data_IF_197091663868
#
_entry.id   IF_197091663868
#
_cell.length_a   1.000
_cell.length_b   1.000
_cell.length_c   1.000
_cell.angle_alpha   90.00
_cell.angle_beta   90.00
_cell.angle_gamma   90.00
#
_symmetry.space_group_name_H-M   'P 1'
#
loop_
_entity.id
_entity.type
_entity.pdbx_description
1 polymer ?
#
# COMPACT_ATOMS: atom_id res chain seq x y z
N UNK A 1 62.94 -37.53 -4.30
CA UNK A 1 62.24 -36.46 -3.11
C UNK A 1 60.78 -36.33 -3.26
N UNK A 2 60.23 -37.36 -2.08
CA UNK A 2 58.92 -37.56 -1.78
C UNK A 2 58.32 -37.43 -0.28
N UNK A 3 57.86 -36.15 -0.68
CA UNK A 3 56.81 -35.34 0.60
C UNK A 3 55.72 -36.17 0.74
N UNK A 4 55.55 -36.78 2.07
CA UNK A 4 54.19 -37.17 2.53
C UNK A 4 53.82 -36.58 3.27
N UNK A 5 52.77 -35.89 3.49
CA UNK A 5 51.84 -34.83 4.28
C UNK A 5 51.02 -35.93 5.29
N UNK A 6 51.14 -35.93 6.76
CA UNK A 6 50.50 -36.86 7.31
C UNK A 6 49.44 -35.94 8.05
N UNK A 7 48.06 -35.79 7.51
CA UNK A 7 47.30 -35.14 8.58
C UNK A 7 46.40 -35.65 9.76
N UNK A 8 46.95 -35.81 10.60
CA UNK A 8 46.21 -35.86 11.54
C UNK A 8 45.82 -34.60 12.60
N UNK A 9 44.44 -34.37 11.81
CA UNK A 9 43.29 -32.97 12.86
C UNK A 9 42.36 -33.87 13.63
N UNK A 10 42.91 -34.20 14.81
CA UNK A 10 41.78 -34.59 16.36
C UNK A 10 40.52 -33.87 16.13
N UNK A 11 39.60 -34.06 15.56
CA UNK A 11 38.37 -33.63 16.04
C UNK A 11 38.22 -33.53 16.92
N UNK A 12 38.86 -33.07 18.58
CA UNK A 12 38.05 -32.95 19.61
C UNK A 12 36.48 -31.57 19.54
N UNK A 13 35.75 -32.04 19.51
CA UNK A 13 34.15 -31.10 19.48
C UNK A 13 34.47 -30.47 21.03
N UNK A 14 33.42 -29.34 21.61
CA UNK A 14 33.80 -28.85 22.76
C UNK A 14 32.73 -29.55 23.43
N UNK A 15 32.95 -30.49 24.21
CA UNK A 15 31.87 -30.65 25.61
C UNK A 15 30.89 -29.54 26.62
N UNK A 16 31.52 -28.29 26.44
CA UNK A 16 31.24 -27.76 26.49
C UNK A 16 30.18 -26.66 25.89
N UNK A 17 30.07 -26.82 24.54
CA UNK A 17 28.88 -26.23 23.95
C UNK A 17 27.81 -26.97 24.10
N UNK A 18 27.65 -28.09 24.17
CA UNK A 18 26.68 -29.29 24.01
C UNK A 18 26.24 -28.75 25.81
N UNK A 19 26.66 -28.62 26.73
CA UNK A 19 26.09 -28.48 28.34
C UNK A 19 25.21 -26.97 28.26
N UNK A 20 26.10 -26.00 27.42
CA UNK A 20 25.46 -24.66 27.40
C UNK A 20 24.16 -24.52 26.31
N UNK A 21 23.99 -25.48 25.39
CA UNK A 21 22.89 -24.83 24.55
C UNK A 21 21.72 -26.32 25.20
N UNK A 22 22.24 -26.94 26.25
CA UNK A 22 21.18 -27.88 27.26
C UNK A 22 20.94 -26.66 28.55
N UNK A 23 21.58 -26.26 28.97
CA UNK A 23 21.14 -25.11 29.86
C UNK A 23 20.25 -23.99 29.26
N UNK A 24 20.64 -22.94 28.56
CA UNK A 24 19.72 -22.20 27.41
C UNK A 24 18.41 -23.38 27.22
N UNK A 25 18.62 -24.66 26.56
CA UNK A 25 17.30 -25.54 26.36
C UNK A 25 16.13 -25.37 27.61
N UNK A 26 16.96 -26.05 28.65
CA UNK A 26 16.06 -26.01 30.32
C UNK A 26 15.85 -24.68 30.92
N UNK A 27 16.34 -23.81 30.29
CA UNK A 27 16.05 -22.33 31.12
C UNK A 27 14.82 -21.36 30.04
N UNK A 28 14.67 -22.10 29.25
CA UNK A 28 13.95 -21.34 28.50
C UNK A 28 12.15 -22.31 28.56
N UNK A 29 12.70 -24.01 28.96
CA UNK A 29 11.72 -24.89 29.19
C UNK A 29 10.89 -24.48 30.61
N UNK A 30 11.99 -24.60 31.62
CA UNK A 30 11.33 -24.31 32.93
C UNK A 30 10.94 -22.84 32.90
N UNK A 31 10.72 -22.39 32.46
CA UNK A 31 10.33 -21.08 32.66
C UNK A 31 8.82 -21.05 31.97
N UNK A 32 8.58 -21.75 32.11
CA UNK A 32 6.76 -22.34 31.39
C UNK A 32 5.88 -23.06 32.09
N UNK A 33 5.82 -22.50 33.60
CA UNK A 33 4.82 -23.27 34.82
C UNK A 33 3.62 -22.47 33.81
N UNK A 34 2.69 -22.94 32.90
CA UNK A 34 1.81 -22.61 33.05
C UNK A 34 0.41 -22.15 33.91
N UNK A 35 0.62 -21.46 34.93
CA UNK A 35 -0.42 -21.25 35.56
C UNK A 35 -2.09 -21.51 35.24
N UNK A 36 -2.83 -22.02 36.11
CA UNK A 36 -3.70 -22.64 35.72
C UNK A 36 -5.09 -21.15 35.45
N UNK A 37 -5.60 -21.04 34.33
CA UNK A 37 -6.33 -20.02 33.99
C UNK A 37 -7.63 -19.33 35.10
N UNK A 38 -6.92 -18.47 36.15
CA UNK A 38 -8.07 -17.98 36.87
C UNK A 38 -8.40 -16.55 35.85
N UNK A 39 -9.84 -15.96 35.62
CA UNK A 39 -10.26 -15.19 35.04
C UNK A 39 -10.07 -13.88 35.34
N UNK A 40 -8.86 -13.09 35.19
CA UNK A 40 -7.96 -12.02 35.27
C UNK A 40 -8.78 -10.92 34.39
N UNK A 41 -9.21 -10.05 34.78
CA UNK A 41 -9.80 -9.08 34.05
C UNK A 41 -8.87 -8.45 32.69
N UNK A 42 -9.67 -8.49 31.84
CA UNK A 42 -8.68 -7.89 30.60
C UNK A 42 -7.59 -6.83 30.85
N UNK A 43 -6.24 -6.37 30.97
CA UNK A 43 -5.70 -5.52 31.16
C UNK A 43 -6.23 -4.45 30.07
N UNK A 44 -5.71 -2.87 30.67
CA UNK A 44 -6.26 -1.97 29.75
C UNK A 44 -5.43 -2.30 28.52
N UNK A 45 -4.27 -2.54 28.32
CA UNK A 45 -3.22 -2.74 27.52
C UNK A 45 -4.11 -3.64 26.30
N UNK A 46 -4.54 -4.61 27.00
CA UNK A 46 -5.52 -5.60 26.43
C UNK A 46 -6.01 -5.02 25.63
N UNK A 47 -7.47 -4.20 26.06
CA UNK A 47 -8.50 -3.59 25.61
C UNK A 47 -7.96 -2.26 24.81
N UNK A 48 -6.99 -1.92 24.82
CA UNK A 48 -6.55 -0.58 23.88
C UNK A 48 -5.70 -1.49 22.68
N UNK A 49 -5.45 -2.53 22.55
CA UNK A 49 -4.86 -3.63 21.07
C UNK A 49 -6.09 -3.99 20.88
N UNK A 50 -7.37 -4.76 21.63
CA UNK A 50 -8.21 -4.77 20.74
C UNK A 50 -9.72 -3.47 20.16
N UNK A 51 -9.11 -2.38 20.58
CA UNK A 51 -9.84 -1.34 19.88
C UNK A 51 -9.47 -1.12 18.59
N UNK A 52 -8.18 -1.38 18.24
CA UNK A 52 -7.52 -1.37 16.47
C UNK A 52 -7.88 -2.69 16.07
N UNK A 53 -7.30 -3.68 16.51
CA UNK A 53 -7.72 -4.78 16.14
C UNK A 53 -8.80 -5.93 16.69
N UNK A 54 -9.38 -6.81 16.02
CA UNK A 54 -10.30 -7.91 16.19
C UNK A 54 -9.95 -9.10 15.81
N UNK A 55 -9.91 -10.27 17.11
CA UNK A 55 -9.27 -11.47 16.07
C UNK A 55 -10.60 -12.19 15.55
N UNK A 56 -10.27 -12.68 14.46
CA UNK A 56 -11.35 -13.62 13.60
C UNK A 56 -11.32 -14.96 13.83
N UNK A 57 -10.45 -15.17 15.21
CA UNK A 57 -10.90 -16.48 15.64
C UNK A 57 -11.23 -16.32 17.58
N UNK A 58 -11.39 -17.52 17.65
CA UNK A 58 -12.40 -17.54 19.46
C UNK A 58 -10.61 -17.30 19.92
N UNK A 59 -9.45 -17.60 19.37
CA UNK A 59 -8.19 -17.02 20.00
C UNK A 59 -7.54 -16.04 19.95
N UNK A 60 -6.74 -15.08 20.60
CA UNK A 60 -5.55 -14.38 20.28
C UNK A 60 -4.71 -15.17 19.25
N UNK A 61 -3.69 -14.55 18.45
CA UNK A 61 -2.58 -15.14 17.83
C UNK A 61 -1.52 -14.63 19.38
N UNK A 62 -0.75 -16.27 19.65
CA UNK A 62 0.43 -15.65 20.76
C UNK A 62 0.76 -14.54 21.22
N UNK A 63 1.73 -13.86 19.81
CA UNK A 63 1.95 -13.11 19.70
C UNK A 63 1.80 -11.74 20.13
N UNK A 64 0.27 -11.32 19.99
CA UNK A 64 -0.22 -10.30 20.73
C UNK A 64 -0.19 -10.23 22.24
N UNK A 65 -0.05 -11.53 22.56
CA UNK A 65 -0.48 -11.74 24.06
C UNK A 65 0.79 -11.73 24.82
N UNK A 66 1.83 -11.65 23.54
CA UNK A 66 3.34 -11.38 24.12
C UNK A 66 3.66 -10.69 24.37
N UNK A 67 3.31 -9.70 23.26
CA UNK A 67 3.60 -7.75 22.84
C UNK A 67 2.95 -7.30 24.39
N UNK A 68 1.52 -7.47 24.28
CA UNK A 68 0.83 -7.05 25.55
C UNK A 68 1.39 -7.11 27.31
N UNK A 69 1.99 -8.38 27.40
CA UNK A 69 2.35 -9.09 28.71
C UNK A 69 3.78 -8.11 28.77
N UNK A 70 5.13 -8.25 27.46
CA UNK A 70 5.94 -7.16 27.42
C UNK A 70 6.11 -5.77 28.12
N UNK A 71 5.39 -5.27 27.24
CA UNK A 71 4.64 -3.98 27.21
C UNK A 71 3.85 -3.78 28.61
N UNK A 72 3.07 -4.31 29.36
CA UNK A 72 2.87 -3.99 30.51
C UNK A 72 4.46 -4.49 31.63
N UNK A 73 4.85 -5.38 31.75
CA UNK A 73 5.90 -5.31 32.57
C UNK A 73 7.24 -4.52 32.46
N UNK A 74 7.42 -4.02 31.03
CA UNK A 74 8.66 -2.78 30.76
C UNK A 74 7.83 -1.54 31.12
N UNK A 75 6.85 -1.31 31.78
CA UNK A 75 6.58 -0.22 32.57
C UNK A 75 6.20 1.12 31.02
N UNK A 76 6.70 1.03 29.59
CA UNK A 76 6.84 1.99 29.17
C UNK A 76 5.24 2.54 28.25
N UNK A 77 4.21 1.49 28.75
CA UNK A 77 3.15 2.50 28.05
C UNK A 77 2.49 2.69 26.73
N UNK A 78 3.91 1.70 26.07
CA UNK A 78 3.68 1.67 24.33
C UNK A 78 3.75 0.09 24.20
N UNK A 79 2.90 -0.31 23.01
CA UNK A 79 2.21 -1.46 22.07
C UNK A 79 2.99 -1.14 21.13
N UNK A 80 4.28 -2.01 20.23
CA UNK A 80 4.98 -1.56 19.34
C UNK A 80 4.62 -3.01 18.15
N UNK A 81 3.70 -2.43 17.49
CA UNK A 81 2.91 -3.92 16.56
C UNK A 81 4.14 -4.29 15.22
N UNK A 82 4.75 -5.40 14.82
CA UNK A 82 5.65 -5.38 13.84
C UNK A 82 4.74 -5.39 12.52
N UNK A 83 5.03 -4.35 11.86
CA UNK A 83 4.40 -4.04 10.70
C UNK A 83 3.54 -5.64 9.74
N UNK A 84 5.15 -6.28 9.54
CA UNK A 84 5.26 -7.61 9.04
C UNK A 84 4.24 -8.63 9.09
N UNK A 85 4.26 -8.79 10.81
CA UNK A 85 3.26 -9.55 11.63
C UNK A 85 1.67 -9.12 11.29
N UNK A 86 1.67 -7.65 11.25
CA UNK A 86 0.35 -7.48 11.34
C UNK A 86 -0.01 -7.52 9.81
N UNK A 87 0.62 -7.19 9.03
CA UNK A 87 0.01 -7.29 7.65
C UNK A 87 -0.21 -9.19 7.35
N UNK A 88 1.07 -10.03 7.31
CA UNK A 88 0.73 -11.42 7.44
C UNK A 88 -0.37 -11.91 8.16
N UNK A 89 -0.76 -11.40 9.27
CA UNK A 89 -2.28 -12.09 10.44
C UNK A 89 -3.32 -11.34 9.79
N UNK A 90 -3.57 -9.89 8.73
CA UNK A 90 -4.75 -9.69 8.18
C UNK A 90 -4.68 -10.50 6.88
N UNK A 91 -4.01 -10.58 5.82
CA UNK A 91 -4.05 -11.29 4.98
C UNK A 91 -4.34 -13.22 5.22
N UNK A 92 -3.86 -13.68 6.31
CA UNK A 92 -3.94 -15.26 6.93
C UNK A 92 -5.71 -15.25 7.46
N UNK A 93 -5.89 -13.87 7.50
CA UNK A 93 -7.41 -13.86 8.02
C UNK A 93 -7.68 -14.50 10.07
N UNK A 94 -6.42 -14.06 10.79
CA UNK A 94 -6.07 -14.04 11.90
C UNK A 94 -6.63 -13.09 13.04
N UNK A 95 -6.35 -11.78 12.21
CA UNK A 95 -7.09 -10.46 12.87
C UNK A 95 -7.43 -10.15 11.49
N UNK A 96 -8.28 -8.45 12.11
CA UNK A 96 -8.59 -7.26 11.23
C UNK A 96 -8.71 -6.31 11.74
N UNK A 97 -8.53 -5.21 11.04
CA UNK A 97 -8.56 -4.09 11.76
C UNK A 97 -10.16 -3.67 11.65
N UNK A 98 -10.56 -2.99 12.87
CA UNK A 98 -11.52 -2.64 13.39
C UNK A 98 -12.31 -1.70 12.79
N UNK A 99 -11.55 -0.52 12.82
CA UNK A 99 -11.64 0.91 11.93
C UNK A 99 -10.34 1.27 11.36
N UNK A 100 -10.61 1.35 10.27
CA UNK A 100 -9.55 2.30 9.24
C UNK A 100 -9.71 3.52 9.43
N UNK A 101 -10.62 4.21 10.17
CA UNK A 101 -10.31 5.80 10.59
C UNK A 101 -9.26 6.32 11.79
N UNK A 102 -8.83 4.87 12.01
CA UNK A 102 -7.70 5.05 13.29
C UNK A 102 -6.62 4.73 12.58
N UNK A 103 -6.46 3.90 12.01
CA UNK A 103 -4.72 3.62 10.73
C UNK A 103 -4.51 5.50 10.39
N UNK A 104 -4.58 6.73 10.23
CA UNK A 104 -3.87 8.06 10.39
C UNK A 104 -3.53 8.05 11.39
N UNK A 105 -3.73 8.09 12.49
CA UNK A 105 -3.36 8.83 13.90
C UNK A 105 -2.09 7.42 14.11
N UNK A 106 -2.62 6.23 13.55
CA UNK A 106 -1.33 5.12 13.67
C UNK A 106 -0.51 5.33 13.21
N UNK A 107 -0.58 5.83 12.45
CA UNK A 107 0.84 6.18 10.76
C UNK A 107 1.30 7.53 11.46
N UNK A 108 0.93 8.52 12.06
CA UNK A 108 1.05 9.50 12.42
C UNK A 108 2.04 9.15 13.91
N UNK A 109 2.22 8.12 14.53
CA UNK A 109 2.43 7.96 15.84
C UNK A 109 1.34 8.56 17.23
N UNK A 110 0.32 9.24 17.01
CA UNK A 110 -0.45 10.01 17.97
C UNK A 110 -1.48 9.03 18.13
N UNK A 111 -1.96 7.50 17.89
CA UNK A 111 -3.23 6.30 18.46
C UNK A 111 -2.61 6.11 19.76
N UNK A 112 -3.64 7.02 20.84
CA UNK A 112 -3.52 6.70 22.30
C UNK A 112 -5.11 5.78 22.78
N UNK A 113 -5.05 4.69 22.85
CA UNK A 113 -6.04 4.10 23.48
C UNK A 113 -6.12 3.91 25.11
N UNK A 114 -7.22 3.88 25.99
CA UNK A 114 -7.03 3.82 27.07
C UNK A 114 -6.09 3.72 27.87
N UNK A 115 -4.97 5.13 27.55
CA UNK A 115 -3.60 5.85 27.66
C UNK A 115 -2.60 4.84 27.34
N UNK A 116 -2.77 4.00 26.45
CA UNK A 116 -1.69 3.58 25.53
C UNK A 116 -1.24 3.59 24.23
N UNK A 117 0.20 3.92 24.15
CA UNK A 117 -0.03 4.33 22.86
C UNK A 117 0.67 3.04 22.14
N UNK A 118 -0.07 3.41 20.86
CA UNK A 118 0.21 2.06 20.00
C UNK A 118 1.17 2.81 18.23
N UNK A 119 1.77 1.65 18.47
CA UNK A 119 3.15 2.52 17.18
C UNK A 119 3.25 1.57 16.39
N UNK A 120 3.38 1.63 15.14
CA UNK A 120 4.00 0.06 13.97
C UNK A 120 5.61 0.37 14.20
N UNK A 121 6.11 -0.82 14.57
CA UNK A 121 7.19 -1.12 14.28
C UNK A 121 7.56 -1.44 12.94
N UNK A 122 8.45 -0.80 12.23
CA UNK A 122 9.47 -1.23 11.14
C UNK A 122 10.29 -2.15 10.51
N UNK A 123 10.18 -3.06 10.21
CA UNK A 123 11.19 -4.35 10.70
C UNK A 123 12.59 -3.90 9.35
N UNK A 124 13.71 -3.68 10.09
CA UNK A 124 14.53 -3.48 9.08
C UNK A 124 14.54 -4.16 7.31
N UNK A 125 14.09 -5.35 7.19
CA UNK A 125 13.66 -6.15 6.26
C UNK A 125 12.40 -5.54 5.39
N UNK A 126 11.91 -4.64 5.91
CA UNK A 126 10.75 -3.74 4.75
C UNK A 126 11.49 -2.47 4.17
N UNK A 127 12.70 -1.74 4.67
CA UNK A 127 13.23 -0.95 4.07
C UNK A 127 14.23 -1.72 3.63
N UNK A 128 14.80 -2.67 3.23
CA UNK A 128 15.36 -3.27 2.40
C UNK A 128 14.61 -3.68 0.98
N UNK A 129 13.44 -4.29 1.45
CA UNK A 129 12.59 -4.60 0.50
C UNK A 129 12.14 -3.78 -0.80
N UNK A 130 11.52 -2.45 0.17
CA UNK A 130 11.58 -1.55 -0.34
C UNK A 130 12.57 -0.32 -1.29
N UNK A 131 13.76 -0.35 -0.39
CA UNK A 131 15.15 0.46 -1.40
C UNK A 131 15.05 -1.06 -2.70
N UNK A 132 15.14 -2.34 -2.41
CA UNK A 132 15.21 -2.98 -3.62
C UNK A 132 14.04 -3.04 -4.55
N UNK A 133 12.99 -2.89 -4.45
CA UNK A 133 11.90 -2.50 -5.60
C UNK A 133 11.99 -0.82 -5.72
N UNK A 134 12.32 -0.10 -4.96
CA UNK A 134 12.34 1.15 -5.70
C UNK A 134 13.85 1.46 -7.08
N UNK A 135 15.05 0.89 -6.16
CA UNK A 135 16.17 0.89 -7.08
C UNK A 135 16.32 -0.33 -8.52
N UNK A 136 15.06 -1.23 -8.33
CA UNK A 136 14.82 -2.21 -9.29
C UNK A 136 13.94 -1.29 -10.54
N UNK A 137 12.78 -0.56 -9.70
CA UNK A 137 12.19 -0.02 -10.90
C UNK A 137 12.85 0.91 -11.69
N UNK A 138 13.87 1.83 -11.03
CA UNK A 138 14.75 2.71 -11.45
C UNK A 138 15.53 2.19 -12.76
N UNK A 139 16.17 0.73 -12.57
CA UNK A 139 17.27 0.25 -13.71
C UNK A 139 16.65 -0.61 -14.10
N UNK A 140 15.06 -1.31 -14.46
CA UNK A 140 14.60 -1.56 -15.04
C UNK A 140 14.26 -1.27 -16.38
N UNK A 141 15.16 -1.12 -16.81
CA UNK A 141 15.18 -0.27 -18.28
C UNK A 141 14.53 -1.58 -19.58
N UNK A 142 13.77 -2.47 -18.78
CA UNK A 142 13.73 -3.86 -20.21
C UNK A 142 12.16 -2.84 -20.71
N UNK A 143 12.83 -2.68 -21.98
CA UNK A 143 12.00 -2.29 -23.09
C UNK A 143 10.32 -2.20 -22.95
N UNK A 144 9.95 -1.25 -22.12
CA UNK A 144 8.23 -0.62 -22.13
C UNK A 144 8.21 -0.59 -23.05
N UNK A 145 7.42 -1.03 -24.14
CA UNK A 145 7.67 -0.80 -25.03
C UNK A 145 6.04 0.57 -25.25
N UNK A 146 6.88 1.20 -25.42
CA UNK A 146 6.06 2.87 -25.63
C UNK A 146 4.51 2.91 -26.29
N UNK A 147 4.84 1.69 -27.42
CA UNK A 147 3.65 1.62 -28.07
C UNK A 147 2.28 1.12 -27.04
N UNK A 148 2.27 0.57 -26.30
CA UNK A 148 1.60 0.04 -25.17
C UNK A 148 1.27 1.02 -23.99
N UNK A 149 2.12 2.17 -23.73
CA UNK A 149 1.43 3.34 -23.36
C UNK A 149 0.88 4.45 -23.91
N UNK A 150 0.82 3.64 -26.01
CA UNK A 150 -0.08 4.95 -26.53
C UNK A 150 -1.32 4.20 -25.95
N UNK A 151 -1.93 5.19 -26.03
CA UNK A 151 -4.16 5.22 -25.67
C UNK A 151 -4.92 4.35 -25.14
N UNK A 152 -4.30 4.82 -24.22
CA UNK A 152 -5.52 4.16 -22.67
C UNK A 152 -6.92 5.02 -23.53
N UNK A 153 -7.85 4.25 -23.99
CA UNK A 153 -8.90 4.35 -24.36
C UNK A 153 -9.79 4.61 -23.37
N UNK A 154 -9.87 5.48 -22.62
CA UNK A 154 -11.53 5.84 -21.77
C UNK A 154 -11.25 4.50 -20.58
N UNK A 155 -10.38 4.73 -20.15
CA UNK A 155 -11.22 4.19 -18.64
C UNK A 155 -12.54 5.36 -18.16
N UNK A 156 -13.12 5.62 -18.35
CA UNK A 156 -14.52 5.98 -17.75
C UNK A 156 -14.23 5.31 -16.62
N UNK A 157 -14.29 6.76 -15.23
CA UNK A 157 -14.02 6.24 -14.40
C UNK A 157 -15.72 6.55 -14.07
N UNK A 158 -16.17 5.31 -13.74
CA UNK A 158 -17.42 4.76 -13.61
C UNK A 158 -18.10 5.75 -12.24
N UNK A 159 -17.37 6.93 -11.71
CA UNK A 159 -17.75 7.29 -10.49
C UNK A 159 -18.55 8.68 -11.06
N UNK A 160 -18.86 9.00 -12.52
CA UNK A 160 -20.53 9.74 -12.08
C UNK A 160 -21.09 8.61 -11.98
N UNK A 161 -21.55 8.30 -10.70
CA UNK A 161 -23.12 7.93 -10.46
C UNK A 161 -24.11 9.29 -10.74
N UNK A 162 -24.18 9.10 -11.74
CA UNK A 162 -25.62 9.76 -12.16
C UNK A 162 -26.51 9.25 -11.79
N UNK A 163 -27.14 9.74 -10.52
CA UNK A 163 -28.48 9.01 -10.15
C UNK A 163 -29.35 8.58 -11.08
N UNK A 164 -29.77 7.62 -11.54
CA UNK A 164 -31.38 7.24 -12.24
C UNK A 164 -31.95 8.34 -12.19
N UNK A 165 -31.72 9.47 -13.68
CA UNK A 165 -32.99 10.11 -13.25
C UNK A 165 -34.42 9.80 -13.53
N UNK A 166 -35.55 9.45 -12.97
CA UNK A 166 -36.88 8.94 -13.29
C UNK A 166 -37.06 9.49 -14.55
N UNK A 167 -37.42 8.54 -15.60
CA UNK A 167 -38.04 8.70 -17.02
C UNK A 167 -39.69 8.93 -16.53
N UNK A 168 -39.58 10.08 -16.85
CA UNK A 168 -41.03 10.47 -17.22
C UNK A 168 -41.31 11.94 -18.14
N UNK A 169 -41.99 11.62 -19.37
CA UNK A 169 -42.30 12.30 -20.22
C UNK A 169 -41.35 12.27 -21.62
N UNK A 170 -42.11 12.55 -22.94
CA UNK A 170 -41.74 12.71 -24.32
C UNK A 170 -41.29 13.97 -24.43
N UNK A 171 -40.48 14.70 -24.63
CA UNK A 171 -40.33 16.05 -25.23
C UNK A 171 -39.26 15.91 -27.01
N UNK A 172 -39.62 16.22 -28.30
CA UNK A 172 -38.61 16.32 -29.17
C UNK A 172 -38.11 17.61 -29.33
N UNK A 173 -36.54 18.07 -28.70
CA UNK A 173 -36.16 19.06 -28.86
C UNK A 173 -34.86 18.86 -29.16
N UNK A 174 -34.12 19.51 -30.48
CA UNK A 174 -33.06 19.53 -31.16
C UNK A 174 -31.57 18.64 -30.71
N UNK A 175 -30.89 18.94 -31.74
CA UNK A 175 -29.48 18.20 -31.77
C UNK A 175 -28.32 19.55 -31.01
N UNK A 176 -28.13 19.22 -30.08
CA UNK A 176 -27.25 19.71 -29.20
C UNK A 176 -25.86 19.02 -30.20
N UNK A 177 -25.01 19.73 -30.43
CA UNK A 177 -24.07 19.18 -31.04
C UNK A 177 -22.77 19.60 -30.00
N UNK A 178 -22.71 18.05 -28.92
CA UNK A 178 -21.51 18.39 -27.92
C UNK A 178 -20.73 18.28 -28.91
N UNK A 179 -19.89 19.36 -28.70
CA UNK A 179 -17.99 19.39 -28.94
C UNK A 179 -17.20 18.70 -28.32
N UNK A 180 -17.32 17.30 -28.45
CA UNK A 180 -16.06 16.32 -27.96
C UNK A 180 -15.22 16.88 -28.27
N UNK A 181 -14.58 17.88 -27.24
CA UNK A 181 -12.98 18.15 -27.03
C UNK A 181 -12.69 17.08 -26.68
N UNK A 182 -11.56 16.20 -27.08
CA UNK A 182 -10.64 14.75 -26.56
C UNK A 182 -10.07 15.33 -25.63
N UNK A 183 -10.23 15.43 -24.23
CA UNK A 183 -9.97 15.59 -23.13
C UNK A 183 -8.98 14.72 -22.48
N UNK A 184 -7.57 14.38 -22.95
CA UNK A 184 -6.13 13.34 -22.56
C UNK A 184 -6.10 13.47 -21.20
N UNK A 185 -6.54 12.34 -20.62
CA UNK A 185 -6.45 11.61 -18.94
C UNK A 185 -5.12 10.51 -18.75
N UNK A 186 -3.95 11.03 -18.12
CA UNK A 186 -3.43 10.39 -17.72
C UNK A 186 -3.11 9.87 -16.39
N UNK A 187 -2.44 9.01 -16.12
CA UNK A 187 -2.29 8.61 -14.47
C UNK A 187 -0.93 8.28 -14.50
N UNK A 188 0.02 8.57 -13.67
CA UNK A 188 1.41 8.78 -13.32
C UNK A 188 1.30 7.27 -12.50
N UNK A 189 1.17 7.17 -12.32
CA UNK A 189 0.81 6.15 -10.68
C UNK A 189 0.94 5.26 -11.38
N UNK A 190 0.79 4.44 -12.54
CA UNK A 190 0.85 3.10 -13.15
C UNK A 190 2.35 3.36 -14.25
N UNK A 191 2.46 4.53 -14.50
CA UNK A 191 4.01 4.83 -15.53
C UNK A 191 5.27 4.44 -14.45
N UNK A 192 6.24 3.71 -15.02
CA UNK A 192 7.53 3.60 -14.35
C UNK A 192 8.11 5.17 -14.10
N UNK A 193 9.19 5.26 -13.08
CA UNK A 193 9.07 6.63 -13.05
C UNK A 193 11.00 7.04 -14.15
N UNK A 194 11.36 6.53 -15.01
CA UNK A 194 12.21 6.43 -15.70
C UNK A 194 11.35 7.24 -16.86
N UNK A 195 10.37 6.24 -17.59
CA UNK A 195 9.42 7.33 -18.21
C UNK A 195 8.38 8.16 -17.92
N UNK A 196 8.36 9.03 -16.93
CA UNK A 196 8.34 9.59 -16.00
C UNK A 196 8.22 11.21 -17.80
N UNK A 197 9.29 11.48 -17.01
CA UNK A 197 10.16 12.74 -18.02
C UNK A 197 9.73 12.59 -19.39
N UNK A 198 10.36 11.61 -20.51
CA UNK A 198 10.25 11.29 -21.19
C UNK A 198 8.65 11.24 -21.92
N UNK A 199 7.18 10.82 -21.33
CA UNK A 199 6.19 11.08 -21.47
C UNK A 199 5.54 12.08 -21.50
N UNK A 200 6.06 12.93 -20.69
CA UNK A 200 5.74 14.54 -20.35
C UNK A 200 6.29 15.37 -21.49
N UNK A 201 7.18 15.10 -21.82
CA UNK A 201 7.77 15.85 -23.29
C UNK A 201 7.40 15.28 -24.76
N UNK A 202 6.89 13.72 -24.98
CA UNK A 202 5.82 13.45 -26.05
C UNK A 202 4.63 13.95 -25.74
N UNK A 203 3.61 13.72 -24.45
CA UNK A 203 2.43 14.83 -24.36
C UNK A 203 2.48 16.18 -24.85
N UNK A 204 4.01 17.14 -24.46
CA UNK A 204 3.72 18.12 -24.93
C UNK A 204 4.21 18.37 -26.66
N UNK A 205 5.03 17.43 -27.28
CA UNK A 205 4.79 17.42 -28.65
C UNK A 205 3.76 17.03 -29.05
N UNK A 206 2.70 15.96 -28.84
CA UNK A 206 1.65 15.48 -29.46
C UNK A 206 0.70 16.39 -28.91
N UNK A 207 0.10 17.05 -27.99
CA UNK A 207 -0.79 17.44 -27.58
C UNK A 207 -1.44 18.79 -28.81
N UNK A 208 -2.66 19.17 -29.09
CA UNK A 208 -2.96 19.71 -29.92
C UNK A 208 -3.09 20.79 -29.54
N UNK A 209 -3.10 21.68 -30.39
CA UNK A 209 -3.18 23.49 -30.24
C UNK A 209 -4.44 23.75 -29.98
N UNK A 210 -5.29 24.31 -29.09
CA UNK A 210 -6.37 24.78 -28.11
C UNK A 210 -7.19 23.04 -27.17
N UNK A 211 -6.22 22.26 -27.34
CA UNK A 211 -6.68 20.71 -26.45
C UNK A 211 -5.98 20.97 -24.86
N UNK A 212 -6.80 20.23 -23.67
CA UNK A 212 -6.66 20.55 -22.30
C UNK A 212 -6.01 18.70 -22.30
N UNK A 213 -4.96 18.53 -21.26
CA UNK A 213 -4.88 17.03 -20.63
C UNK A 213 -4.85 17.43 -19.20
N UNK A 214 -5.15 16.12 -18.84
CA UNK A 214 -5.77 16.23 -17.28
C UNK A 214 -4.31 15.01 -16.68
N UNK A 215 -3.84 15.38 -15.80
CA UNK A 215 -2.53 14.63 -15.49
C UNK A 215 -2.99 14.29 -13.88
N UNK A 216 -2.95 12.93 -13.47
CA UNK A 216 -3.10 12.48 -12.16
C UNK A 216 -1.82 11.58 -11.32
N UNK A 217 -1.45 12.32 -10.41
CA UNK A 217 -0.09 11.14 -9.88
C UNK A 217 -0.35 11.68 -8.53
N UNK A 218 0.71 10.67 -7.53
CA UNK A 218 0.71 10.61 -5.92
C UNK A 218 1.80 11.05 -5.83
N UNK A 219 2.46 12.07 -4.90
CA UNK A 219 3.89 12.40 -4.54
C UNK A 219 3.86 12.07 -3.06
N UNK A 220 4.87 11.95 -2.63
CA UNK A 220 4.89 12.00 -0.69
C UNK A 220 4.96 13.01 -0.50
N UNK A 221 4.83 13.26 0.51
CA UNK A 221 4.24 14.68 1.20
C UNK A 221 5.73 15.17 1.70
N UNK A 222 6.14 16.78 1.30
CA UNK A 222 7.54 17.40 1.67
C UNK A 222 8.01 16.80 2.57
N UNK A 223 7.28 16.48 4.15
CA UNK A 223 8.23 15.89 4.76
C UNK A 223 9.07 14.60 5.06
N UNK A 224 8.12 13.76 4.27
CA UNK A 224 8.33 12.54 4.48
C UNK A 224 9.80 12.46 3.65
N UNK A 225 11.06 12.02 4.59
CA UNK A 225 12.50 11.72 3.85
C UNK A 225 12.39 10.54 3.24
N UNK A 226 13.43 10.62 2.44
CA UNK A 226 13.69 8.99 1.24
C UNK A 226 14.16 8.14 2.29
N UNK A 227 13.70 7.15 2.02
CA UNK A 227 13.90 5.46 3.29
C UNK A 227 13.88 6.12 4.52
N UNK A 228 12.93 6.95 4.90
CA UNK A 228 12.72 7.11 6.45
C UNK A 228 11.30 5.90 6.86
N UNK A 229 11.07 6.16 7.79
CA UNK A 229 9.70 5.01 8.49
C UNK A 229 8.29 5.46 7.97
N UNK A 230 8.60 6.30 7.40
CA UNK A 230 6.98 7.05 6.72
C UNK A 230 7.33 7.08 5.92
N UNK A 231 8.68 6.97 4.63
CA UNK A 231 8.45 6.98 3.38
C UNK A 231 8.10 5.04 3.23
N UNK A 232 8.72 4.23 4.04
CA UNK A 232 8.19 2.38 3.73
C UNK A 232 6.92 2.40 4.13
N UNK A 233 6.55 3.47 4.89
CA UNK A 233 4.82 3.20 5.22
C UNK A 233 3.98 2.79 4.09
N UNK A 234 4.80 4.59 3.24
CA UNK A 234 4.12 5.42 2.34
C UNK A 234 4.24 4.18 1.04
N UNK A 235 5.15 3.30 1.09
CA UNK A 235 5.52 2.59 -0.19
C UNK A 235 4.27 1.04 -0.18
N UNK A 236 4.44 1.21 1.26
CA UNK A 236 3.67 -0.72 1.31
C UNK A 236 1.97 -1.06 0.31
N UNK A 237 1.23 0.05 0.11
CA UNK A 237 0.15 -0.27 -0.73
C UNK A 237 0.56 -0.18 -2.14
N UNK A 238 1.92 0.29 -2.75
CA UNK A 238 2.61 0.15 -4.16
C UNK A 238 3.19 -1.09 -4.52
N UNK A 239 3.42 -1.63 -3.48
CA UNK A 239 4.35 -2.81 -4.10
C UNK A 239 3.83 -4.14 -4.50
N UNK A 240 4.58 -4.84 -5.23
CA UNK A 240 3.72 -6.30 -5.53
C UNK A 240 2.87 -6.97 -4.74
N UNK A 241 2.08 -7.17 -5.36
CA UNK A 241 0.44 -7.80 -3.88
C UNK A 241 1.10 -9.32 -3.89
N UNK A 242 1.41 -10.04 -2.67
CA UNK A 242 1.26 -11.38 -2.62
C UNK A 242 0.60 -12.69 -3.15
N UNK A 243 -0.86 -11.85 -3.44
CA UNK A 243 -1.68 -12.50 -3.83
C UNK A 243 -2.59 -12.50 -4.80
N UNK A 244 -1.93 -11.44 -5.71
CA UNK A 244 -2.16 -10.93 -6.87
C UNK A 244 -1.41 -11.88 -7.89
N UNK A 245 -2.71 -13.08 -8.30
CA UNK A 245 -2.21 -13.72 -9.36
C UNK A 245 -1.45 -13.32 -10.62
N UNK A 246 -0.28 -14.46 -11.00
CA UNK A 246 0.28 -13.78 -11.82
C UNK A 246 -1.34 -14.20 -13.56
N UNK A 247 -0.88 -13.16 -14.58
CA UNK A 247 -1.69 -13.25 -15.36
C UNK A 247 -1.65 -14.51 -16.12
N UNK A 248 -2.78 -15.70 -15.64
CA UNK A 248 -2.71 -16.88 -16.17
C UNK A 248 -3.60 -16.81 -17.85
N UNK A 249 -3.02 -17.12 -18.43
CA UNK A 249 -2.96 -16.60 -19.92
C UNK A 249 -4.55 -16.98 -20.59
N UNK A 250 -5.40 -17.20 -19.41
CA UNK A 250 -6.88 -17.82 -20.39
C UNK A 250 -8.32 -17.00 -19.59
N UNK A 251 -8.08 -16.07 -18.38
CA UNK A 251 -8.96 -15.28 -17.85
C UNK A 251 -9.19 -13.94 -18.81
N UNK A 252 -10.45 -13.77 -19.60
CA UNK A 252 -10.60 -13.00 -20.53
C UNK A 252 -10.99 -11.80 -20.05
N UNK A 253 -11.07 -11.72 -18.63
CA UNK A 253 -11.87 -10.68 -17.66
C UNK A 253 -10.37 -9.60 -17.22
N UNK A 254 -10.64 -8.65 -17.93
CA UNK A 254 -9.35 -7.49 -17.32
C UNK A 254 -10.04 -6.98 -16.47
N UNK A 255 -9.80 -7.73 -14.97
CA UNK A 255 -9.64 -7.38 -13.61
C UNK A 255 -8.91 -5.61 -13.41
N UNK A 256 -10.07 -5.01 -12.72
CA UNK A 256 -9.58 -3.46 -13.00
C UNK A 256 -8.59 -2.96 -12.11
N UNK A 257 -7.34 -3.89 -11.50
CA UNK A 257 -6.49 -3.43 -11.02
C UNK A 257 -5.60 -4.34 -11.56
N UNK A 258 -5.06 -5.37 -12.52
CA UNK A 258 -4.17 -5.78 -12.70
C UNK A 258 -2.84 -5.17 -12.98
N UNK A 259 -2.73 -3.81 -13.33
CA UNK A 259 -1.44 -3.09 -13.43
C UNK A 259 -0.89 -3.37 -12.01
N UNK A 260 0.17 -3.85 -12.00
CA UNK A 260 1.14 -3.29 -11.10
C UNK A 260 1.39 -1.94 -11.24
N UNK A 261 1.21 -1.14 -9.96
CA UNK A 261 1.46 0.07 -9.94
C UNK A 261 3.29 0.37 -9.80
N UNK A 262 3.20 1.24 -10.07
CA UNK A 262 5.12 1.48 -10.16
C UNK A 262 5.95 2.20 -8.51
N UNK A 263 6.92 2.60 -9.05
CA UNK A 263 7.46 3.61 -7.81
C UNK A 263 7.26 4.65 -8.14
N UNK A 264 6.93 5.12 -9.10
CA UNK A 264 6.97 6.70 -9.53
C UNK A 264 5.62 7.57 -8.47
N UNK A 265 4.61 6.91 -7.34
CA UNK A 265 3.98 7.36 -6.24
C UNK A 265 5.03 8.44 -5.16
N UNK A 266 6.21 7.49 -5.21
CA UNK A 266 7.33 7.51 -4.03
C UNK A 266 8.41 8.66 -4.75
N UNK A 267 8.19 8.72 -5.75
CA UNK A 267 9.93 9.34 -6.28
C UNK A 267 9.53 11.05 -7.21
N UNK A 268 8.09 10.75 -7.39
CA UNK A 268 7.14 12.44 -8.08
C UNK A 268 7.54 13.23 -7.38
N UNK A 269 7.50 14.46 -7.95
CA UNK A 269 7.53 15.60 -7.34
C UNK A 269 6.55 16.67 -7.78
N UNK A 270 5.75 17.43 -7.37
CA UNK A 270 4.90 18.16 -8.32
C UNK A 270 5.43 19.36 -9.09
N UNK A 271 6.55 19.82 -8.42
CA UNK A 271 7.67 20.93 -8.91
C UNK A 271 8.14 20.57 -9.90
N UNK A 272 8.45 19.05 -9.75
CA UNK A 272 9.45 19.10 -11.10
C UNK A 272 8.59 18.79 -12.39
N UNK A 273 7.06 17.88 -12.02
CA UNK A 273 6.32 17.59 -13.22
C UNK A 273 5.90 18.79 -13.63
N UNK A 274 5.73 20.12 -12.98
CA UNK A 274 5.70 21.55 -13.18
C UNK A 274 6.33 21.99 -14.06
N UNK A 275 7.60 22.11 -13.67
CA UNK A 275 8.56 22.23 -14.44
C UNK A 275 8.64 21.66 -15.71
N UNK A 276 8.99 20.56 -16.29
CA UNK A 276 9.30 19.74 -17.02
C UNK A 276 7.83 20.27 -18.02
N UNK A 277 6.14 20.51 -17.51
CA UNK A 277 5.37 20.59 -18.52
C UNK A 277 5.49 22.51 -19.19
N UNK A 278 6.02 23.25 -17.98
CA UNK A 278 6.05 24.44 -18.31
C UNK A 278 7.22 25.53 -18.71
N UNK A 279 7.87 24.41 -19.27
CA UNK A 279 9.37 25.52 -19.18
C UNK A 279 10.03 24.53 -20.89
N UNK A 280 10.34 25.73 -21.25
CA UNK A 280 11.07 24.92 -22.80
C UNK A 280 10.04 25.79 -24.34
N UNK A 281 10.28 25.72 -25.32
CA UNK A 281 9.78 25.83 -26.76
C UNK A 281 8.60 25.59 -26.72
N UNK A 282 7.92 24.60 -26.35
CA UNK A 282 6.67 23.65 -26.44
C UNK A 282 5.78 23.63 -25.03
N UNK A 283 6.03 24.83 -23.95
CA UNK A 283 5.73 24.84 -23.28
C UNK A 283 4.20 24.88 -22.73
N UNK A 284 3.49 23.76 -21.61
CA UNK A 284 2.02 24.06 -21.71
C UNK A 284 1.39 25.10 -21.29
N UNK A 285 0.10 25.52 -21.45
CA UNK A 285 -0.25 26.50 -20.25
C UNK A 285 -0.95 25.51 -19.01
N UNK A 286 -0.38 26.10 -17.82
CA UNK A 286 -1.46 25.43 -16.67
C UNK A 286 -2.31 26.25 -16.66
N UNK A 287 -3.62 25.09 -16.26
CA UNK A 287 -5.06 25.78 -16.38
C UNK A 287 -5.36 25.50 -14.72
N UNK A 288 -5.05 24.30 -14.28
CA UNK A 288 -5.94 24.32 -12.77
C UNK A 288 -4.41 23.10 -12.02
N UNK A 289 -4.31 23.26 -10.68
CA UNK A 289 -3.50 22.60 -10.24
C UNK A 289 -4.39 22.28 -8.78
N UNK A 290 -4.76 21.27 -8.64
CA UNK A 290 -5.46 20.95 -7.07
C UNK A 290 -4.93 19.56 -6.97
N UNK A 291 -4.77 19.97 -5.09
CA UNK A 291 -4.78 18.51 -4.11
C UNK A 291 -6.04 17.88 -3.98
N UNK A 292 -6.17 16.67 -4.22
CA UNK A 292 -7.59 15.46 -4.41
C UNK A 292 -7.48 14.57 -3.89
N UNK A 293 -6.26 15.15 -2.56
CA UNK A 293 -5.94 13.90 -1.25
C UNK A 293 -7.22 13.27 -0.44
N UNK A 294 -7.71 13.78 0.31
CA UNK A 294 -9.20 13.71 0.28
C UNK A 294 -10.47 13.45 -0.12
N UNK A 295 -10.79 13.51 -1.42
CA UNK A 295 -11.78 13.04 -2.41
C UNK A 295 -11.11 11.38 -3.10
N UNK A 296 -9.71 10.83 -2.81
CA UNK A 296 -9.10 10.14 -3.12
C UNK A 296 -9.20 9.26 -2.45
N UNK A 297 -9.23 9.63 -0.77
CA UNK A 297 -9.35 8.97 0.15
C UNK A 297 -10.15 8.48 0.25
N UNK A 298 -11.37 8.97 0.32
CA UNK A 298 -12.71 8.96 0.06
C UNK A 298 -13.35 8.30 -0.43
N UNK A 299 -12.99 8.32 -1.89
CA UNK A 299 -13.13 7.27 -2.57
C UNK A 299 -12.53 5.71 -2.62
N UNK A 300 -11.24 5.74 -2.07
CA UNK A 300 -10.37 4.38 -1.58
C UNK A 300 -11.31 3.77 -0.57
N UNK A 301 -11.58 4.70 0.54
CA UNK A 301 -12.48 4.24 1.84
C UNK A 301 -13.92 3.56 1.25
N UNK A 302 -15.02 3.94 0.05
CA UNK A 302 -15.79 3.92 -0.48
C UNK A 302 -15.95 2.55 -0.79
N UNK A 303 -14.78 2.40 -1.96
CA UNK A 303 -14.34 1.36 -2.54
C UNK A 303 -14.11 -0.04 -1.68
N UNK A 304 -13.44 0.24 -0.73
CA UNK A 304 -12.82 -0.84 0.71
C UNK A 304 -14.31 -1.49 0.98
N UNK A 305 -14.96 -0.44 1.69
CA UNK A 305 -16.40 -0.68 1.98
C UNK A 305 -17.36 -1.29 0.90
N UNK A 306 -17.58 -1.33 -0.03
CA UNK A 306 -18.21 -1.93 -1.31
C UNK A 306 -17.43 -3.18 -1.55
N UNK A 307 -16.42 -3.69 -1.04
CA UNK A 307 -15.95 -4.58 -1.25
C UNK A 307 -16.54 -5.41 -0.27
N UNK A 308 -16.40 -5.12 0.81
CA UNK A 308 -16.88 -5.99 1.72
C UNK A 308 -18.38 -6.24 2.08
N UNK A 309 -19.12 -5.28 1.83
CA UNK A 309 -20.67 -4.69 2.13
C UNK A 309 -21.27 -5.68 0.98
N UNK A 310 -20.31 -5.80 -0.51
CA UNK A 310 -21.65 -6.44 -1.80
C UNK A 310 -20.83 -7.80 -1.77
N UNK A 311 -21.98 -8.70 -1.87
CA UNK A 311 -21.80 -10.13 -1.34
C UNK A 311 -21.49 -10.53 -2.63
N UNK A 312 -22.04 -9.82 -3.68
CA UNK A 312 -22.00 -10.37 -5.16
C UNK A 312 -20.17 -10.09 -5.45
N UNK A 313 -19.92 -8.78 -5.65
CA UNK A 313 -18.68 -8.21 -5.93
C UNK A 313 -17.39 -9.29 -4.82
N UNK A 314 -17.67 -9.56 -3.77
CA UNK A 314 -16.97 -10.21 -2.68
C UNK A 314 -16.50 -11.13 -3.22
N UNK A 315 -17.99 -12.08 -3.78
CA UNK A 315 -17.55 -13.56 -4.00
C UNK A 315 -17.03 -13.76 -5.17
N UNK A 316 -17.27 -12.71 -6.10
CA UNK A 316 -16.72 -12.91 -7.67
C UNK A 316 -15.24 -12.44 -7.41
N UNK A 317 -14.34 -11.67 -6.54
CA UNK A 317 -12.90 -11.24 -5.83
C UNK A 317 -12.55 -12.86 -5.17
N UNK A 318 -13.59 -13.26 -4.57
CA UNK A 318 -12.72 -14.59 -3.47
C UNK A 318 -12.55 -15.35 -4.41
N UNK A 319 -13.18 -15.62 -5.25
CA UNK A 319 -13.61 -16.88 -6.73
C UNK A 319 -12.04 -16.47 -7.61
N UNK A 320 -12.04 -15.07 -8.05
CA UNK A 320 -10.61 -14.95 -8.84
C UNK A 320 -9.38 -15.07 -7.72
N UNK A 321 -9.28 -14.53 -6.76
CA UNK A 321 -8.15 -14.07 -5.89
C UNK A 321 -7.66 -15.03 -4.66
N UNK A 322 -8.71 -15.41 -3.97
CA UNK A 322 -9.02 -16.28 -3.04
C UNK A 322 -9.17 -15.13 -1.72
N UNK A 323 -9.30 -15.98 -0.66
CA UNK A 323 -9.89 -15.01 0.58
C UNK A 323 -9.18 -14.10 1.03
N UNK A 324 -7.66 -15.06 0.98
CA UNK A 324 -5.80 -13.99 1.57
C UNK A 324 -5.84 -12.81 0.35
N UNK A 325 -6.22 -13.02 -0.96
CA UNK A 325 -6.05 -11.85 -2.17
C UNK A 325 -6.98 -10.61 -1.56
N UNK A 326 -8.36 -11.26 -1.41
CA UNK A 326 -9.79 -10.13 -1.43
C UNK A 326 -9.19 -9.42 0.61
N UNK A 327 -8.94 -10.14 1.39
CA UNK A 327 -8.49 -9.51 2.37
C UNK A 327 -6.94 -8.11 2.60
N UNK A 328 -6.23 -8.89 1.05
CA UNK A 328 -5.18 -8.29 1.14
C UNK A 328 -4.99 -6.74 0.67
N UNK A 329 -6.12 -6.96 -0.80
CA UNK A 329 -6.74 -6.16 -1.40
C UNK A 329 -7.63 -4.85 -0.29
N UNK A 330 -8.31 -5.45 0.43
CA UNK A 330 -9.49 -4.75 1.31
C UNK A 330 -8.38 -3.82 2.55
N UNK A 331 -7.34 -4.58 2.80
CA UNK A 331 -6.35 -3.87 3.99
C UNK A 331 -5.54 -2.74 2.89
N UNK A 332 -5.27 -2.62 1.72
CA UNK A 332 -4.50 -1.86 0.69
C UNK A 332 -5.04 -0.83 0.51
N UNK A 333 -6.39 -0.67 0.67
CA UNK A 333 -7.45 0.50 -0.03
C UNK A 333 -7.19 1.08 1.43
N UNK A 334 -7.54 0.63 2.57
CA UNK A 334 -7.76 1.42 3.58
C UNK A 334 -6.62 1.86 3.95
N UNK A 335 -5.69 1.33 4.11
CA UNK A 335 -3.97 1.56 4.28
C UNK A 335 -3.35 2.58 3.27
N UNK A 336 -3.68 2.84 1.78
CA UNK A 336 -3.68 3.95 1.45
C UNK A 336 -4.88 5.13 1.23
N UNK A 337 -5.74 4.67 1.50
CA UNK A 337 -6.83 5.92 1.93
C UNK A 337 -5.96 6.38 3.29
N UNK A 338 -5.32 5.73 4.26
CA UNK A 338 -4.92 6.39 5.48
C UNK A 338 -3.95 7.44 5.35
N UNK A 339 -3.19 7.17 4.84
CA UNK A 339 -1.97 7.25 4.07
C UNK A 339 -2.01 9.05 3.18
N UNK A 340 -2.94 9.25 2.70
CA UNK A 340 -3.96 10.21 2.34
C UNK A 340 -4.23 11.50 3.20
N UNK A 341 -5.28 10.53 4.58
CA UNK A 341 -5.66 11.21 5.48
C UNK A 341 -4.77 11.39 6.52
N UNK A 342 -3.49 10.94 6.65
CA UNK A 342 -2.27 11.44 7.58
C UNK A 342 -2.05 12.93 6.94
N UNK A 343 -1.98 12.84 5.80
CA UNK A 343 -1.14 13.77 4.86
C UNK A 343 0.60 13.24 4.62
N UNK A 344 0.56 11.73 4.65
CA UNK A 344 1.59 11.17 4.12
C UNK A 344 1.76 11.29 2.65
N UNK A 345 0.84 11.27 2.36
CA UNK A 345 1.13 11.16 0.51
C UNK A 345 0.06 12.41 -0.11
N UNK A 346 0.60 12.81 -0.88
CA UNK A 346 -0.58 13.86 -1.48
C UNK A 346 -0.75 13.20 -2.97
N UNK A 347 -2.35 13.29 -3.70
CA UNK A 347 -2.80 13.23 -4.94
C UNK A 347 -3.03 14.53 -5.70
N UNK A 348 -2.66 14.62 -6.94
CA UNK A 348 -2.94 15.68 -7.38
C UNK A 348 -3.24 15.41 -8.65
N UNK A 349 -3.99 16.69 -9.56
CA UNK A 349 -4.97 16.53 -10.15
C UNK A 349 -4.27 18.07 -11.09
N UNK A 350 -3.52 18.01 -12.16
CA UNK A 350 -2.86 19.05 -12.88
C UNK A 350 -3.77 19.24 -14.33
N UNK A 351 -3.90 20.18 -14.90
CA UNK A 351 -4.77 20.49 -15.57
C UNK A 351 -4.62 21.57 -16.73
N UNK A 352 -3.38 21.39 -17.89
CA UNK A 352 -2.62 21.90 -18.98
C UNK A 352 -3.29 22.26 -20.49
N UNK A 353 -3.16 23.42 -20.90
CA UNK A 353 -3.41 23.28 -22.55
C UNK A 353 -2.54 23.79 -23.26
N UNK A 354 -2.85 23.38 -24.45
CA UNK A 354 -1.76 23.79 -25.67
C UNK A 354 -2.02 24.98 -26.51
#
# INVERSE_FOLDING_TARGET
MTVTLDLNASTILPSSCFAALCLLFLLVFCSSTVSGPTAKKPSNATQALFTLLAPTSVAWPKEYARLVTHSTSSRSKTISISMSSLINRICDGAVEIRDYADLPDLFSENLVVYGWRITLALDTAWNLQVLRWVTGSYFSWSLVDLDSVSCLPNLKRAHNTSEPKPTDDESPAAPLSFSITPNVHLDFDYLPFSCLEPSLLELRATLAPGTSATLEFTTPAPHVAFLSPQFTLCAVPFLPRRHAAPPTSNCTLPGPRARTRTATPLQASLHRILELLTTGTAALALENVSNVSRQYADGLSAAATHLEEASATRAAFIRQWGDAGWREERLMMGWEAALFSAGLLMRWVVVVRK
#
